data_IF_572871949277
#
_entry.id   IF_572871949277
#
_cell.length_a   1.000
_cell.length_b   1.000
_cell.length_c   1.000
_cell.angle_alpha   90.00
_cell.angle_beta   90.00
_cell.angle_gamma   90.00
#
_symmetry.space_group_name_H-M   'P 1'
#
loop_
_entity.id
_entity.type
_entity.pdbx_description
1 polymer ?
#
# COMPACT_ATOMS: atom_id res chain seq x y z
N UNK A 1 -9.66 13.81 -11.85
CA UNK A 1 -8.40 13.57 -12.87
C UNK A 1 -7.79 14.63 -13.00
N UNK A 2 -6.10 14.36 -13.29
CA UNK A 2 -5.25 15.43 -13.44
C UNK A 2 -5.39 16.18 -15.12
N UNK A 3 -5.68 17.21 -15.47
CA UNK A 3 -5.58 17.64 -16.71
C UNK A 3 -4.91 17.58 -17.30
N UNK A 4 -4.72 16.91 -18.55
CA UNK A 4 -3.36 16.59 -19.40
C UNK A 4 -3.57 17.43 -20.41
N UNK A 5 -2.50 17.79 -21.23
CA UNK A 5 -2.45 18.96 -22.71
C UNK A 5 -3.63 18.18 -23.23
N UNK A 6 -4.28 18.93 -24.79
CA UNK A 6 -5.37 18.56 -25.68
C UNK A 6 -6.27 17.50 -25.05
N UNK A 7 -6.99 17.62 -23.94
CA UNK A 7 -7.98 16.49 -23.17
C UNK A 7 -9.07 17.04 -24.24
N UNK A 8 -9.42 18.10 -24.40
CA UNK A 8 -10.32 18.64 -25.13
C UNK A 8 -10.39 18.28 -26.60
N UNK A 9 -9.18 17.62 -27.04
CA UNK A 9 -9.21 17.76 -28.17
C UNK A 9 -9.55 16.19 -28.84
N UNK A 10 -10.00 15.67 -27.89
CA UNK A 10 -9.86 13.88 -27.80
C UNK A 10 -11.63 13.83 -28.41
N UNK A 11 -11.84 12.80 -29.41
CA UNK A 11 -12.96 12.72 -29.71
C UNK A 11 -14.03 11.13 -29.15
N UNK A 12 -13.11 10.63 -28.42
CA UNK A 12 -13.80 9.45 -27.83
C UNK A 12 -13.82 10.11 -25.92
N UNK A 13 -14.98 9.32 -25.54
CA UNK A 13 -14.81 9.86 -24.36
C UNK A 13 -13.87 9.10 -23.03
N UNK A 14 -13.46 10.14 -21.89
CA UNK A 14 -12.86 10.11 -20.80
C UNK A 14 -13.36 9.48 -19.99
N UNK A 15 -12.66 8.41 -19.10
CA UNK A 15 -13.35 7.86 -18.03
C UNK A 15 -12.50 7.84 -16.69
N UNK A 16 -12.91 8.05 -15.64
CA UNK A 16 -11.88 7.46 -14.45
C UNK A 16 -12.15 6.21 -13.96
N UNK A 17 -10.77 5.43 -14.00
CA UNK A 17 -10.85 4.13 -13.64
C UNK A 17 -12.06 3.59 -12.79
N UNK A 18 -12.37 4.40 -11.51
CA UNK A 18 -14.15 4.14 -10.99
C UNK A 18 -15.15 4.45 -11.85
N UNK A 19 -15.22 4.85 -12.94
CA UNK A 19 -16.93 4.79 -13.67
C UNK A 19 -16.78 4.04 -14.66
N UNK A 20 -16.06 2.67 -14.51
CA UNK A 20 -16.14 1.31 -16.04
C UNK A 20 -17.00 0.94 -15.98
N UNK A 21 -17.70 0.45 -14.81
CA UNK A 21 -19.02 0.25 -14.54
C UNK A 21 -20.37 0.27 -15.27
N UNK A 22 -20.52 -0.93 -16.47
CA UNK A 22 -21.44 -0.58 -17.36
C UNK A 22 -21.47 0.45 -18.86
N UNK A 23 -19.85 0.73 -19.07
CA UNK A 23 -19.48 1.50 -20.31
C UNK A 23 -19.31 0.32 -21.64
N UNK A 24 -19.92 0.47 -22.56
CA UNK A 24 -19.33 -0.45 -24.00
C UNK A 24 -18.53 -0.15 -24.12
N UNK A 25 -17.54 -0.96 -24.22
CA UNK A 25 -16.07 -0.96 -24.83
C UNK A 25 -15.70 -1.99 -25.73
N UNK A 26 -16.93 -2.75 -26.10
CA UNK A 26 -17.09 -4.10 -27.18
C UNK A 26 -16.24 -3.60 -28.31
N UNK A 27 -15.09 -4.32 -28.93
CA UNK A 27 -14.93 -3.65 -29.74
C UNK A 27 -13.67 -2.76 -30.17
N UNK A 28 -13.72 -2.27 -29.07
CA UNK A 28 -13.00 -0.81 -29.24
C UNK A 28 -11.38 -1.13 -28.52
N UNK A 29 -10.57 0.15 -29.28
CA UNK A 29 -9.59 0.46 -28.59
C UNK A 29 -9.39 0.98 -27.12
N UNK A 30 -8.50 0.88 -26.15
CA UNK A 30 -8.82 1.20 -24.78
C UNK A 30 -7.67 1.53 -24.82
N UNK A 31 -7.28 2.81 -24.11
CA UNK A 31 -5.88 3.39 -23.64
C UNK A 31 -6.05 3.60 -22.24
N UNK A 32 -5.85 3.04 -21.46
CA UNK A 32 -5.30 3.16 -20.10
C UNK A 32 -4.15 3.70 -19.56
N UNK A 33 -4.31 5.49 -18.98
CA UNK A 33 -3.38 6.07 -18.29
C UNK A 33 -3.22 5.84 -16.93
N UNK A 34 -1.82 5.20 -16.64
CA UNK A 34 -1.63 5.01 -15.35
C UNK A 34 -0.48 3.22 -15.00
N UNK A 35 0.04 2.87 -14.25
CA UNK A 35 0.97 1.69 -14.10
C UNK A 35 0.25 1.32 -12.82
N UNK A 36 -0.10 1.46 -12.51
CA UNK A 36 -1.05 0.68 -10.69
C UNK A 36 -1.92 -0.03 -10.87
N UNK A 37 -2.45 -1.01 -9.68
CA UNK A 37 -3.57 -1.79 -9.61
C UNK A 37 -4.90 -1.02 -10.24
N UNK A 38 -5.66 -0.18 -10.23
CA UNK A 38 -6.35 0.16 -10.85
C UNK A 38 -6.32 0.27 -12.51
N UNK A 39 -4.91 0.20 -13.03
CA UNK A 39 -4.49 0.17 -14.48
C UNK A 39 -5.11 -1.52 -15.26
N UNK A 40 -4.40 -2.54 -13.63
CA UNK A 40 -4.84 -3.67 -14.38
C UNK A 40 -6.22 -3.80 -14.29
N UNK A 41 -7.01 -3.38 -13.18
CA UNK A 41 -8.25 -3.32 -13.14
C UNK A 41 -9.10 -3.20 -14.50
N UNK A 42 -8.92 -1.76 -14.56
CA UNK A 42 -8.91 -1.33 -16.44
C UNK A 42 -8.74 -2.25 -17.24
N UNK A 43 -7.71 -2.93 -17.13
CA UNK A 43 -7.52 -3.70 -18.32
C UNK A 43 -8.35 -4.93 -18.34
N UNK A 44 -8.09 -5.42 -17.00
CA UNK A 44 -9.23 -6.44 -16.64
C UNK A 44 -10.87 -6.42 -17.28
N UNK A 45 -11.24 -4.80 -17.01
CA UNK A 45 -12.58 -4.60 -17.16
C UNK A 45 -12.60 -4.71 -18.96
N UNK A 46 -11.69 -4.14 -19.34
CA UNK A 46 -11.37 -4.09 -21.27
C UNK A 46 -11.88 -5.53 -21.60
N UNK A 47 -11.32 -6.28 -21.09
CA UNK A 47 -10.70 -7.80 -21.40
C UNK A 47 -12.37 -8.57 -21.08
N UNK A 48 -13.07 -8.04 -19.92
CA UNK A 48 -14.04 -8.63 -19.81
C UNK A 48 -15.51 -8.55 -20.71
N UNK A 49 -15.62 -6.77 -21.13
CA UNK A 49 -16.05 -6.92 -22.11
C UNK A 49 -16.10 -6.38 -23.33
N UNK A 50 -14.73 -7.58 -23.78
CA UNK A 50 -14.22 -7.43 -25.00
C UNK A 50 -13.77 -6.44 -25.95
N UNK A 51 -13.44 -5.51 -25.23
CA UNK A 51 -12.29 -4.70 -25.85
C UNK A 51 -11.70 -5.25 -27.01
N UNK A 52 -11.48 -4.78 -28.18
CA UNK A 52 -10.13 -5.06 -29.08
C UNK A 52 -8.96 -4.89 -28.92
N UNK A 53 -8.50 -3.97 -28.42
CA UNK A 53 -6.99 -4.02 -27.80
C UNK A 53 -7.17 -2.97 -26.56
N UNK A 54 -6.94 -3.43 -25.37
CA UNK A 54 -6.01 -2.43 -24.28
C UNK A 54 -4.47 -2.21 -23.97
N UNK A 55 -4.43 -0.69 -24.15
CA UNK A 55 -3.04 0.03 -24.12
C UNK A 55 -2.40 0.39 -22.81
N UNK A 56 -2.24 -0.01 -22.08
CA UNK A 56 -1.73 0.35 -20.60
C UNK A 56 0.05 1.56 -21.17
N UNK A 57 -0.43 2.79 -20.46
CA UNK A 57 0.75 3.56 -20.79
C UNK A 57 1.07 4.27 -19.21
N UNK A 58 2.30 3.86 -18.85
CA UNK A 58 2.79 4.24 -17.59
C UNK A 58 4.07 4.93 -17.30
N UNK A 59 4.24 5.91 -16.89
CA UNK A 59 5.66 6.59 -16.82
C UNK A 59 6.52 5.90 -15.65
N UNK A 60 5.94 5.09 -14.64
CA UNK A 60 7.04 4.31 -14.07
C UNK A 60 6.70 2.62 -13.73
N UNK A 61 7.94 1.78 -13.76
CA UNK A 61 7.67 0.56 -13.73
C UNK A 61 7.13 0.24 -12.55
N UNK A 62 7.04 -0.60 -12.28
CA UNK A 62 5.99 -1.45 -10.77
C UNK A 62 5.72 -3.17 -11.14
N UNK A 63 6.59 -3.80 -10.19
CA UNK A 63 6.58 -4.89 -10.09
C UNK A 63 4.80 -6.10 -10.12
N UNK A 64 4.91 -6.57 -10.86
CA UNK A 64 3.32 -7.42 -11.14
C UNK A 64 4.06 -8.57 -10.89
N UNK A 65 3.42 -9.27 -9.63
CA UNK A 65 3.51 -10.59 -9.02
C UNK A 65 2.25 -11.77 -9.37
N UNK A 66 2.73 -12.98 -8.86
CA UNK A 66 1.78 -13.90 -10.06
C UNK A 66 0.35 -13.88 -8.56
N UNK A 67 -0.69 -14.06 -9.16
CA UNK A 67 -1.76 -14.17 -8.12
C UNK A 67 -1.63 -15.79 -7.78
N UNK A 68 -0.76 -15.88 -6.87
CA UNK A 68 -0.44 -17.31 -6.24
C UNK A 68 0.07 -17.04 -4.92
N UNK A 69 -1.04 -17.49 -3.96
CA UNK A 69 -1.19 -17.87 -2.62
C UNK A 69 0.32 -18.25 -1.80
N UNK A 70 0.92 -19.08 -2.61
CA UNK A 70 2.11 -19.10 -1.77
C UNK A 70 3.19 -18.84 -2.38
N UNK A 71 3.34 -18.48 -3.68
CA UNK A 71 4.75 -17.10 -3.99
C UNK A 71 4.11 -16.10 -2.85
N UNK A 72 3.23 -15.42 -3.19
CA UNK A 72 2.89 -14.25 -2.22
C UNK A 72 2.74 -14.24 -0.87
N UNK A 73 3.19 -15.43 0.05
CA UNK A 73 3.14 -15.59 0.82
C UNK A 73 4.80 -15.63 1.42
N UNK A 74 5.40 -16.24 0.60
CA UNK A 74 7.11 -16.28 0.94
C UNK A 74 7.57 -15.42 0.47
N UNK A 75 6.82 -14.24 -0.44
CA UNK A 75 7.71 -12.96 -0.56
C UNK A 75 7.08 -11.77 0.46
N UNK A 76 6.01 -12.00 0.96
CA UNK A 76 5.55 -11.66 2.50
C UNK A 76 6.60 -11.82 3.31
N UNK A 77 7.27 -12.45 3.59
CA UNK A 77 7.81 -13.50 4.65
C UNK A 77 9.85 -13.11 4.95
N UNK A 78 9.73 -11.51 3.71
CA UNK A 78 10.64 -11.13 4.07
C UNK A 78 10.82 -10.66 5.47
N UNK A 79 11.79 -11.11 6.31
CA UNK A 79 12.14 -11.00 7.60
C UNK A 79 12.90 -9.44 8.25
N UNK A 80 13.07 -8.71 7.19
CA UNK A 80 13.83 -7.50 7.29
C UNK A 80 12.88 -6.86 7.03
N UNK A 81 11.54 -6.96 6.07
CA UNK A 81 10.89 -6.13 5.84
C UNK A 81 11.34 -4.69 4.86
N UNK A 82 12.37 -4.91 4.25
CA UNK A 82 13.29 -4.08 3.35
C UNK A 82 13.63 -4.60 2.23
N UNK A 83 14.08 -3.62 0.88
CA UNK A 83 14.73 -4.48 0.11
C UNK A 83 16.23 -4.61 0.61
N UNK A 84 16.99 -5.69 0.04
CA UNK A 84 18.37 -6.03 1.03
C UNK A 84 19.11 -6.80 -0.73
N UNK A 85 20.62 -7.11 -0.35
CA UNK A 85 21.15 -7.28 -1.17
C UNK A 85 20.79 -8.73 -1.54
N UNK A 86 19.80 -9.56 -0.43
CA UNK A 86 18.99 -10.72 -1.47
C UNK A 86 18.03 -10.96 -1.89
N UNK A 87 17.46 -9.70 -2.05
CA UNK A 87 16.03 -9.64 -3.15
C UNK A 87 16.51 -10.05 -4.71
N UNK A 88 18.05 -10.10 -4.57
CA UNK A 88 18.07 -10.24 -6.09
C UNK A 88 17.32 -11.73 -6.35
N UNK A 89 17.24 -12.83 -5.73
CA UNK A 89 16.73 -14.40 -4.91
C UNK A 89 15.03 -14.08 -5.91
N UNK A 90 14.10 -13.61 -5.16
CA UNK A 90 13.02 -12.97 -5.47
C UNK A 90 12.65 -12.97 -6.78
N UNK A 91 13.42 -11.60 -7.43
CA UNK A 91 13.22 -10.97 -8.50
C UNK A 91 13.71 -11.91 -9.26
N UNK A 92 14.94 -12.48 -9.32
CA UNK A 92 15.34 -13.46 -10.68
C UNK A 92 14.98 -14.52 -11.07
N UNK A 93 13.88 -15.07 -9.61
CA UNK A 93 12.41 -16.07 -10.09
C UNK A 93 11.63 -15.60 -10.67
N UNK A 94 10.93 -13.83 -10.41
CA UNK A 94 10.13 -13.40 -10.76
C UNK A 94 10.58 -13.32 -12.10
N UNK A 95 11.73 -12.65 -12.57
CA UNK A 95 11.91 -12.54 -14.12
C UNK A 95 11.88 -13.69 -14.87
N UNK A 96 12.34 -14.85 -14.43
CA UNK A 96 13.03 -16.04 -14.79
C UNK A 96 11.61 -16.87 -15.29
N UNK A 97 10.53 -16.98 -14.35
CA UNK A 97 9.18 -17.79 -14.43
C UNK A 97 8.29 -17.23 -14.37
N UNK A 98 8.55 -16.08 -14.11
CA UNK A 98 6.60 -15.33 -14.04
C UNK A 98 6.75 -14.79 -15.36
N UNK A 99 7.48 -13.50 -15.90
CA UNK A 99 7.59 -12.62 -16.74
C UNK A 99 8.33 -13.16 -17.91
N UNK A 100 9.58 -14.07 -17.76
CA UNK A 100 9.53 -14.87 -18.81
C UNK A 100 10.00 -14.14 -20.30
N UNK A 101 9.20 -14.18 -21.32
CA UNK A 101 9.33 -13.58 -22.32
C UNK A 101 8.64 -11.78 -22.31
N UNK A 102 8.52 -11.43 -21.06
CA UNK A 102 7.89 -10.32 -20.88
C UNK A 102 9.32 -9.69 -19.77
N UNK A 103 10.26 -10.53 -19.92
CA UNK A 103 11.48 -9.12 -18.68
C UNK A 103 11.60 -7.86 -19.12
N UNK A 104 11.14 -7.07 -20.28
CA UNK A 104 11.48 -6.15 -20.36
C UNK A 104 10.34 -5.07 -19.43
N UNK A 105 9.22 -5.78 -19.47
CA UNK A 105 8.16 -5.16 -18.62
C UNK A 105 8.35 -5.17 -17.05
N UNK A 106 9.38 -5.68 -16.72
CA UNK A 106 10.04 -6.10 -15.27
C UNK A 106 10.40 -4.50 -14.79
N UNK A 107 10.39 -3.81 -13.84
CA UNK A 107 11.32 -3.14 -13.51
C UNK A 107 12.92 -3.33 -13.06
N UNK A 108 13.36 -1.99 -13.55
CA UNK A 108 15.31 -2.06 -13.36
C UNK A 108 15.62 -2.29 -12.18
N UNK A 109 17.16 -2.24 -12.59
CA UNK A 109 17.75 -2.95 -11.18
C UNK A 109 17.57 -1.78 -9.81
N UNK A 110 17.21 -0.55 -10.54
CA UNK A 110 16.81 0.74 -9.13
C UNK A 110 15.87 0.30 -8.46
N UNK A 111 14.65 0.10 -9.22
CA UNK A 111 13.24 -0.56 -8.17
C UNK A 111 13.02 -1.97 -7.95
N UNK A 112 13.86 -1.97 -6.71
CA UNK A 112 13.56 -3.30 -5.60
C UNK A 112 12.04 -3.73 -5.52
N UNK A 113 12.24 -5.33 -5.69
CA UNK A 113 10.65 -5.79 -4.98
C UNK A 113 10.00 -4.91 -3.80
N UNK A 114 10.75 -4.83 -2.87
CA UNK A 114 10.58 -4.50 -1.58
C UNK A 114 10.55 -2.88 -1.37
N UNK A 115 10.61 -2.23 -2.17
CA UNK A 115 10.56 -0.39 -2.21
C UNK A 115 9.05 0.25 -2.45
N UNK A 116 8.33 -0.91 -2.93
CA UNK A 116 6.93 -0.33 -3.18
C UNK A 116 5.79 -1.17 -3.32
N UNK A 117 4.60 -0.96 -3.36
CA UNK A 117 3.58 -1.96 -3.60
C UNK A 117 2.97 -2.64 -4.92
N UNK A 118 3.67 -3.85 -5.19
CA UNK A 118 3.79 -4.85 -6.97
C UNK A 118 1.96 -5.01 -6.91
N UNK A 119 1.73 -5.20 -8.06
CA UNK A 119 0.62 -5.49 -8.40
C UNK A 119 0.46 -6.66 -8.40
N UNK A 120 -0.76 -7.63 -8.08
CA UNK A 120 -0.78 -8.93 -7.82
C UNK A 120 -1.91 -9.37 -9.16
N UNK A 121 -1.35 -9.71 -10.22
CA UNK A 121 -1.82 -10.45 -11.37
C UNK A 121 -1.31 -11.27 -12.21
N UNK A 122 -1.75 -12.50 -12.77
CA UNK A 122 -1.04 -13.35 -13.42
C UNK A 122 -1.68 -13.36 -14.83
N UNK A 123 -3.25 -13.01 -15.04
CA UNK A 123 -4.53 -13.20 -16.28
C UNK A 123 -3.37 -11.58 -17.07
N UNK A 124 -2.45 -10.58 -16.49
CA UNK A 124 -2.06 -9.69 -17.76
C UNK A 124 -1.25 -9.61 -18.14
N UNK A 125 -0.38 -10.68 -17.78
CA UNK A 125 0.64 -11.70 -18.51
C UNK A 125 0.74 -12.61 -19.85
N UNK A 126 -0.89 -13.33 -19.68
CA UNK A 126 -1.41 -14.17 -20.99
C UNK A 126 -1.87 -13.24 -21.83
N UNK A 127 -2.49 -12.08 -21.15
CA UNK A 127 -2.79 -11.20 -22.49
C UNK A 127 -2.00 -9.96 -22.89
N UNK A 128 -0.82 -9.88 -22.35
CA UNK A 128 0.30 -9.61 -23.45
C UNK A 128 0.74 -10.30 -24.23
N UNK A 129 0.99 -11.52 -23.94
CA UNK A 129 1.79 -12.26 -25.09
C UNK A 129 0.49 -13.05 -26.04
N UNK A 130 -0.58 -12.49 -25.52
CA UNK A 130 -1.91 -12.96 -26.92
C UNK A 130 -1.93 -11.86 -27.71
N UNK A 131 -1.10 -10.35 -27.40
CA UNK A 131 -0.96 -9.26 -28.24
C UNK A 131 -2.48 -8.62 -27.81
N UNK A 132 -3.62 -9.25 -26.85
CA UNK A 132 -4.47 -8.32 -26.84
C UNK A 132 -4.43 -7.36 -25.90
N UNK A 133 -3.44 -7.13 -25.15
CA UNK A 133 -2.94 -6.16 -24.14
C UNK A 133 -1.40 -5.74 -24.72
N UNK A 134 -1.31 -4.40 -24.34
CA UNK A 134 0.02 -3.98 -24.98
C UNK A 134 0.64 -3.02 -23.38
N UNK A 135 1.70 -3.00 -22.79
CA UNK A 135 2.31 -2.28 -22.08
C UNK A 135 3.77 -1.12 -22.44
N UNK A 136 2.71 -0.26 -22.21
CA UNK A 136 4.46 1.01 -22.84
C UNK A 136 4.66 1.68 -22.20
N UNK A 137 6.01 1.69 -22.08
CA UNK A 137 6.66 2.74 -20.68
C UNK A 137 6.78 3.70 -21.88
N UNK A 138 6.24 4.69 -21.19
CA UNK A 138 6.21 6.53 -21.96
C UNK A 138 5.89 7.29 -20.99
N UNK A 139 6.73 8.65 -21.59
CA UNK A 139 5.55 10.10 -20.71
C UNK A 139 5.05 10.19 -21.50
N UNK A 140 3.59 11.07 -21.68
CA UNK A 140 2.22 10.92 -21.80
C UNK A 140 2.16 12.71 -22.19
N UNK A 141 2.23 13.58 -23.06
CA UNK A 141 2.16 14.13 -23.89
C UNK A 141 1.25 15.15 -24.27
N UNK A 142 0.63 14.97 -24.50
CA UNK A 142 -0.70 15.28 -24.95
C UNK A 142 -1.45 14.45 -25.34
N UNK A 143 -3.08 14.76 -25.53
CA UNK A 143 -4.24 14.16 -26.28
C UNK A 143 -4.35 14.69 -28.18
N UNK A 144 -4.59 13.45 -29.20
CA UNK A 144 -4.87 14.27 -29.73
C UNK A 144 -5.99 13.93 -30.35
N UNK A 145 -6.95 14.14 -31.45
CA UNK A 145 -8.08 14.04 -31.74
C UNK A 145 -8.54 12.08 -32.11
N UNK A 146 -6.96 11.31 -32.47
CA UNK A 146 -7.22 10.20 -32.27
C UNK A 146 -7.10 9.14 -31.38
N UNK A 147 -6.37 9.47 -30.08
CA UNK A 147 -5.77 9.35 -29.28
C UNK A 147 -5.11 10.16 -28.19
N UNK A 148 -3.62 9.41 -27.67
CA UNK A 148 -2.86 10.18 -27.04
C UNK A 148 -1.23 10.30 -27.60
N UNK A 149 -0.46 11.53 -27.90
CA UNK A 149 0.94 11.48 -28.12
C UNK A 149 1.56 11.33 -26.70
N UNK A 150 2.79 9.88 -27.23
CA UNK A 150 3.78 9.71 -26.10
C UNK A 150 4.99 9.95 -26.24
N UNK A 151 5.70 9.81 -25.48
CA UNK A 151 7.28 9.44 -25.69
C UNK A 151 7.49 8.00 -24.88
N UNK A 152 8.01 7.23 -25.75
CA UNK A 152 8.05 5.74 -25.57
C UNK A 152 9.47 5.46 -24.78
N UNK A 153 9.96 4.97 -24.10
CA UNK A 153 11.17 4.95 -22.97
C UNK A 153 11.51 3.53 -23.26
N UNK A 154 13.03 3.49 -23.39
CA UNK A 154 13.29 2.12 -23.26
C UNK A 154 13.25 1.89 -21.84
N UNK A 155 13.72 0.40 -21.26
CA UNK A 155 13.59 0.03 -19.69
C UNK A 155 15.47 0.66 -19.01
N UNK A 156 15.11 1.10 -18.01
CA UNK A 156 16.22 2.04 -17.56
C UNK A 156 16.41 3.53 -17.99
N UNK A 157 15.01 3.90 -19.00
CA UNK A 157 15.41 5.23 -18.98
C UNK A 157 14.38 5.88 -18.04
N UNK A 158 15.42 7.11 -17.47
CA UNK A 158 14.18 7.83 -16.23
C UNK A 158 12.91 8.77 -16.75
N UNK A 159 12.22 9.26 -15.96
CA UNK A 159 11.05 10.05 -16.72
C UNK A 159 11.44 11.26 -17.24
N UNK A 160 10.56 12.06 -18.49
CA UNK A 160 12.02 12.84 -19.14
C UNK A 160 12.86 12.64 -19.86
N UNK A 161 13.01 11.39 -19.93
CA UNK A 161 14.46 10.90 -20.53
C UNK A 161 14.46 10.64 -22.21
N UNK A 162 15.37 10.50 -22.80
CA UNK A 162 15.21 10.10 -24.49
C UNK A 162 14.36 8.81 -24.74
N UNK A 163 13.46 9.13 -25.36
CA UNK A 163 12.73 8.17 -26.57
C UNK A 163 12.26 8.12 -27.93
N UNK A 164 11.51 7.81 -28.03
CA UNK A 164 10.53 7.64 -29.80
C UNK A 164 8.89 8.18 -29.13
N UNK A 165 8.68 9.34 -30.03
CA UNK A 165 7.42 10.17 -30.18
C UNK A 165 6.71 9.05 -31.07
N UNK A 166 5.40 8.60 -30.86
CA UNK A 166 4.42 8.03 -31.11
C UNK A 166 2.85 8.12 -30.73
N UNK A 167 2.01 7.90 -31.54
CA UNK A 167 0.45 8.41 -31.43
C UNK A 167 0.24 6.58 -30.78
N UNK A 168 -0.58 6.96 -29.59
CA UNK A 168 -0.93 5.14 -28.95
C UNK A 168 -2.97 5.89 -29.70
N UNK A 169 -3.46 5.17 -30.66
CA UNK A 169 -4.53 5.39 -31.18
C UNK A 169 -5.67 4.72 -29.55
N UNK A 170 -6.62 5.50 -29.90
CA UNK A 170 -7.62 4.75 -28.37
C UNK A 170 -9.02 5.69 -29.07
N UNK A 171 -10.24 4.65 -29.21
CA UNK A 171 -11.44 4.99 -28.81
C UNK A 171 -11.77 5.47 -27.33
N UNK A 172 -11.45 4.83 -26.64
CA UNK A 172 -11.71 5.02 -24.98
C UNK A 172 -10.46 5.47 -24.23
N UNK A 173 -10.26 6.63 -23.63
CA UNK A 173 -8.94 6.43 -22.82
C UNK A 173 -9.71 6.76 -21.07
N UNK A 174 -8.96 5.51 -20.73
CA UNK A 174 -9.28 5.32 -19.06
C UNK A 174 -7.86 5.74 -18.33
N UNK A 175 -8.25 7.01 -17.08
CA UNK A 175 -8.05 7.62 -16.45
C UNK A 175 -7.58 6.79 -14.75
N UNK A 176 -6.61 5.98 -14.40
CA UNK A 176 -5.94 4.89 -13.98
C UNK A 176 -5.10 5.49 -13.38
N UNK A 177 -5.10 7.20 -12.40
CA UNK A 177 -4.45 7.58 -11.46
C UNK A 177 -4.35 7.86 -10.31
N UNK A 178 -5.54 6.83 -9.98
CA UNK A 178 -5.41 6.99 -8.40
C UNK A 178 -6.36 8.16 -8.01
N UNK A 179 -6.81 7.96 -6.45
CA UNK A 179 -6.91 8.66 -5.84
C UNK A 179 -6.40 9.49 -5.08
N UNK A 180 -6.79 11.13 -5.00
CA UNK A 180 -6.24 11.78 -3.92
C UNK A 180 -6.48 11.48 -2.28
N UNK A 181 -5.36 11.20 -1.61
CA UNK A 181 -5.22 10.83 -0.06
C UNK A 181 -6.53 12.06 0.81
N UNK A 182 -7.50 11.53 1.13
CA UNK A 182 -8.27 12.19 2.30
C UNK A 182 -6.58 12.71 3.00
N UNK A 183 -6.93 14.24 3.48
CA UNK A 183 -6.67 14.89 4.58
C UNK A 183 -6.54 14.32 5.68
N UNK A 184 -5.81 14.41 6.93
CA UNK A 184 -5.33 14.02 8.41
C UNK A 184 -5.60 15.41 9.21
N UNK A 185 -5.60 16.21 8.13
CA UNK A 185 -5.98 17.88 9.00
C UNK A 185 -6.96 17.73 9.93
N UNK A 186 -7.59 17.32 10.25
CA UNK A 186 -8.79 17.47 10.85
C UNK A 186 -8.38 16.61 12.37
N UNK A 187 -7.41 15.92 12.72
CA UNK A 187 -6.16 15.76 14.05
C UNK A 187 -5.91 16.66 14.51
N UNK A 188 -5.58 16.59 15.92
CA UNK A 188 -5.27 18.02 16.43
C UNK A 188 -3.54 18.27 15.73
N UNK A 189 -3.07 19.34 16.12
CA UNK A 189 -1.88 19.90 15.10
C UNK A 189 -0.51 18.97 15.74
N UNK A 190 -0.41 19.13 16.62
CA UNK A 190 0.66 18.37 17.26
C UNK A 190 1.23 16.75 17.07
N UNK A 191 0.14 16.12 16.55
CA UNK A 191 -0.06 14.57 15.72
C UNK A 191 0.79 15.18 14.36
N UNK A 192 1.25 15.98 13.97
CA UNK A 192 2.42 16.72 12.72
C UNK A 192 3.91 17.05 12.81
N UNK A 193 3.84 17.12 14.43
CA UNK A 193 5.23 17.55 14.86
C UNK A 193 5.89 16.83 14.76
N UNK A 194 7.29 17.61 14.21
CA UNK A 194 8.80 16.70 13.81
C UNK A 194 9.08 16.11 15.81
N UNK A 195 9.45 15.22 15.43
CA UNK A 195 10.65 14.02 14.76
C UNK A 195 9.54 12.99 14.33
N UNK A 196 8.09 13.50 14.30
CA UNK A 196 6.98 12.15 14.50
C UNK A 196 5.90 12.15 13.53
N UNK A 197 5.78 12.77 13.01
CA UNK A 197 4.84 13.24 11.78
C UNK A 197 4.64 11.91 11.10
N UNK A 198 2.83 11.64 10.43
CA UNK A 198 2.78 10.80 10.13
C UNK A 198 3.66 10.33 8.56
N UNK A 199 4.71 8.97 8.50
CA UNK A 199 3.96 8.16 8.63
C UNK A 199 4.44 7.54 9.62
N UNK A 200 5.17 8.27 10.47
CA UNK A 200 6.24 7.88 11.57
C UNK A 200 5.45 7.94 13.30
N UNK A 201 4.25 7.21 12.88
CA UNK A 201 3.59 6.60 14.16
C UNK A 201 3.98 5.46 15.22
N UNK A 202 3.27 5.41 16.16
CA UNK A 202 3.77 3.69 16.73
C UNK A 202 2.68 2.74 16.20
N UNK A 203 3.27 1.58 15.81
CA UNK A 203 2.57 0.87 14.94
C UNK A 203 1.64 0.97 13.76
N UNK A 204 2.88 2.41 12.96
CA UNK A 204 2.31 3.12 12.15
C UNK A 204 0.55 3.49 11.96
N UNK A 205 -0.23 3.52 13.16
CA UNK A 205 -1.44 3.72 13.36
C UNK A 205 -1.68 5.06 14.50
N UNK A 206 -1.00 4.81 15.43
CA UNK A 206 -1.02 5.29 16.54
C UNK A 206 -0.46 6.49 17.09
N UNK A 207 -0.87 7.74 16.81
CA UNK A 207 0.16 9.43 16.88
C UNK A 207 0.55 9.23 18.50
N UNK A 208 1.90 9.15 18.56
CA UNK A 208 2.64 9.47 20.33
C UNK A 208 1.69 10.42 21.32
N UNK A 209 0.68 11.07 20.90
CA UNK A 209 0.71 12.57 21.78
C UNK A 209 -0.68 11.91 22.20
N UNK A 210 -1.50 11.37 21.54
CA UNK A 210 -2.62 10.71 21.42
C UNK A 210 -2.76 9.13 20.81
N UNK A 211 -2.69 8.26 22.25
CA UNK A 211 -2.83 7.06 22.60
C UNK A 211 -4.17 6.51 22.09
N UNK A 212 -5.08 7.44 22.50
CA UNK A 212 -6.56 7.16 22.35
C UNK A 212 -7.26 7.15 20.96
N UNK A 213 -6.27 7.44 19.84
CA UNK A 213 -6.40 7.76 18.56
C UNK A 213 -5.68 6.32 17.70
N UNK A 214 -6.48 6.11 16.59
CA UNK A 214 -5.91 5.14 15.46
C UNK A 214 -6.51 5.49 14.16
N UNK A 215 -5.44 6.00 13.38
CA UNK A 215 -5.63 6.33 12.03
C UNK A 215 -5.05 4.84 11.04
N UNK A 216 -6.33 3.83 11.25
CA UNK A 216 -6.49 2.85 10.58
C UNK A 216 -6.46 2.53 8.97
N UNK A 217 -5.13 2.79 8.63
CA UNK A 217 -4.95 2.28 6.80
C UNK A 217 -4.97 3.95 6.25
N UNK A 218 -4.87 5.18 7.04
CA UNK A 218 -4.61 6.67 6.68
C UNK A 218 -3.42 7.19 6.42
N UNK A 219 -2.18 6.24 7.14
CA UNK A 219 -0.70 6.77 6.96
C UNK A 219 -0.22 5.69 6.59
N UNK A 220 -0.62 4.50 6.04
CA UNK A 220 -0.13 3.46 4.73
C UNK A 220 0.72 4.36 3.78
N UNK A 221 1.87 3.41 3.33
CA UNK A 221 2.27 4.26 2.21
C UNK A 221 2.45 3.36 1.51
N UNK A 222 3.23 1.87 1.54
CA UNK A 222 3.73 0.77 0.66
C UNK A 222 3.98 -0.24 1.30
N UNK A 223 3.06 -1.37 1.21
CA UNK A 223 3.48 -3.26 1.60
C UNK A 223 3.65 -4.21 0.54
N UNK A 224 3.88 -4.92 0.93
CA UNK A 224 3.79 -6.34 0.56
C UNK A 224 3.30 -7.46 1.05
N UNK A 225 1.78 -8.08 0.82
CA UNK A 225 1.28 -9.34 1.28
C UNK A 225 0.37 -8.46 2.39
N UNK A 226 -0.48 -7.57 2.31
CA UNK A 226 -1.29 -6.62 3.49
C UNK A 226 -2.62 -7.36 3.10
N UNK A 227 -3.35 -7.84 3.63
CA UNK A 227 -4.47 -8.12 3.58
C UNK A 227 -5.36 -7.39 4.63
N UNK A 228 -5.96 -6.46 3.92
CA UNK A 228 -6.71 -5.20 4.52
C UNK A 228 -7.58 -5.72 5.73
N UNK A 229 -8.32 -6.94 5.43
CA UNK A 229 -9.24 -7.41 6.79
C UNK A 229 -8.65 -7.71 7.61
N UNK A 230 -7.62 -8.46 7.55
CA UNK A 230 -7.49 -8.84 8.76
C UNK A 230 -6.40 -7.95 9.88
N UNK A 231 -4.98 -7.21 9.42
CA UNK A 231 -4.53 -6.37 10.43
C UNK A 231 -5.60 -5.52 11.10
N UNK A 232 -6.66 -4.72 10.02
CA UNK A 232 -7.28 -3.88 10.04
C UNK A 232 -7.99 -4.24 11.84
N UNK A 233 -8.53 -5.43 11.66
CA UNK A 233 -9.08 -6.31 12.98
C UNK A 233 -8.49 -6.19 13.95
N UNK A 234 -7.10 -6.70 13.62
CA UNK A 234 -6.04 -6.47 14.75
C UNK A 234 -5.99 -4.99 15.52
N UNK A 235 -5.76 -4.13 14.66
CA UNK A 235 -5.63 -2.56 15.21
C UNK A 235 -6.60 -2.04 15.67
N UNK A 236 -7.90 -2.19 15.04
CA UNK A 236 -8.94 -2.21 16.38
C UNK A 236 -9.15 -2.73 17.51
N UNK A 237 -8.45 -4.17 17.78
CA UNK A 237 -8.84 -4.51 18.86
C UNK A 237 -7.35 -4.35 19.99
N UNK A 238 -6.31 -3.47 19.50
CA UNK A 238 -5.16 -3.11 19.25
C UNK A 238 -5.69 -1.17 20.73
N UNK A 239 -7.11 -1.00 19.79
CA UNK A 239 -7.57 0.49 20.20
C UNK A 239 -8.62 0.24 21.16
N UNK A 240 -9.19 -1.07 21.21
CA UNK A 240 -10.21 -1.43 22.35
C UNK A 240 -9.39 -1.80 23.78
N UNK A 241 -8.58 -2.21 23.78
CA UNK A 241 -7.25 -2.73 24.45
C UNK A 241 -6.90 -1.39 25.14
N UNK A 242 -6.37 -0.38 24.49
CA UNK A 242 -6.00 0.52 25.05
C UNK A 242 -6.78 1.65 25.89
N UNK A 243 -8.23 1.80 25.25
CA UNK A 243 -9.20 2.62 25.29
C UNK A 243 -10.15 1.52 27.02
N UNK A 244 -9.48 -0.01 26.81
CA UNK A 244 -10.41 -0.16 28.02
C UNK A 244 -9.32 -0.77 29.27
N UNK A 245 -8.21 -0.54 28.96
CA UNK A 245 -6.86 -1.24 29.58
C UNK A 245 -6.28 0.18 30.10
N UNK A 246 -6.21 0.89 31.01
CA UNK A 246 -5.12 2.06 30.98
C UNK A 246 -3.91 1.70 30.99
N UNK A 247 -3.54 0.48 31.96
CA UNK A 247 -2.33 -0.13 32.29
C UNK A 247 -1.65 -0.98 30.78
N UNK A 248 -2.62 -1.16 30.08
CA UNK A 248 -1.84 -1.36 28.83
C UNK A 248 -1.53 -0.60 27.53
N UNK A 249 -2.11 0.74 27.55
CA UNK A 249 -1.82 2.54 27.13
C UNK A 249 -0.34 2.53 27.43
N UNK A 250 0.51 2.50 25.66
CA UNK A 250 1.56 2.80 26.32
C UNK A 250 1.78 4.24 25.96
N UNK A 251 2.84 4.94 26.55
CA UNK A 251 3.37 6.14 27.38
C UNK A 251 4.13 6.96 25.49
N UNK A 252 3.63 7.82 25.74
CA UNK A 252 4.30 8.81 24.46
C UNK A 252 5.58 8.52 24.38
N UNK A 253 6.65 8.91 25.62
CA UNK A 253 8.10 7.97 25.40
C UNK A 253 8.30 6.89 24.86
N UNK A 254 7.57 5.72 25.51
CA UNK A 254 7.71 4.25 24.88
C UNK A 254 7.37 4.50 23.58
N UNK A 255 6.11 5.04 23.03
CA UNK A 255 5.79 4.75 21.27
C UNK A 255 6.90 5.44 20.48
N UNK A 256 7.32 6.89 21.15
CA UNK A 256 8.65 7.56 20.67
C UNK A 256 9.61 6.82 20.41
N UNK A 257 9.99 5.91 21.26
CA UNK A 257 11.25 5.02 21.56
C UNK A 257 10.59 3.72 20.71
N UNK A 258 10.13 3.31 20.55
CA UNK A 258 9.34 2.10 19.57
C UNK A 258 9.79 2.50 18.18
N UNK A 259 9.47 4.18 17.54
CA UNK A 259 9.48 4.54 16.44
C UNK A 259 10.84 5.10 16.31
N UNK A 260 11.99 5.22 16.96
CA UNK A 260 13.69 5.15 16.92
C UNK A 260 14.05 4.45 16.71
N UNK A 261 13.69 3.17 17.19
CA UNK A 261 14.50 1.66 17.15
C UNK A 261 14.05 1.55 16.11
N UNK A 262 12.59 1.65 15.57
CA UNK A 262 12.17 0.95 14.11
C UNK A 262 12.92 1.71 12.79
N UNK A 263 13.14 3.02 13.15
CA UNK A 263 14.15 4.04 12.45
C UNK A 263 15.60 3.44 12.34
N UNK A 264 15.76 3.13 13.25
CA UNK A 264 17.36 2.02 13.82
C UNK A 264 17.65 1.33 13.19
N UNK A 265 16.62 0.58 12.75
CA UNK A 265 16.41 -1.01 12.60
C UNK A 265 16.51 -0.75 10.62
N UNK A 266 15.97 0.04 10.29
CA UNK A 266 15.77 0.55 8.45
C UNK A 266 16.31 1.48 8.54
N UNK A 267 17.62 2.04 9.11
CA UNK A 267 18.40 3.01 8.11
C UNK A 267 19.29 2.04 6.60
N UNK A 268 18.93 0.84 7.04
CA UNK A 268 19.81 0.20 5.86
C UNK A 268 18.63 0.36 4.53
N UNK A 269 17.27 0.78 4.80
CA UNK A 269 16.54 0.80 3.75
C UNK A 269 16.73 1.67 2.68
N UNK A 270 16.37 1.10 1.01
CA UNK A 270 16.46 2.52 0.68
C UNK A 270 14.96 3.31 0.84
N UNK A 271 13.94 2.55 1.48
CA UNK A 271 12.76 3.64 1.63
C UNK A 271 12.88 4.01 3.00
N UNK A 272 12.01 5.34 3.43
CA UNK A 272 11.65 5.35 5.22
C UNK A 272 11.10 4.42 5.67
N UNK A 273 11.86 4.16 6.75
CA UNK A 273 11.01 3.08 7.84
C UNK A 273 9.92 2.79 7.71
N UNK A 274 8.98 3.77 7.52
CA UNK A 274 7.72 3.49 7.56
C UNK A 274 7.13 3.49 5.94
N UNK A 275 7.63 3.76 5.15
CA UNK A 275 7.16 4.73 3.67
C UNK A 275 6.83 3.01 3.07
N UNK A 276 7.64 1.76 3.84
CA UNK A 276 7.37 0.42 3.25
C UNK A 276 7.27 -0.79 4.41
N UNK A 277 6.33 -1.80 4.39
CA UNK A 277 6.93 -2.96 5.18
C UNK A 277 6.38 -4.34 4.78
N UNK A 278 6.94 -5.29 5.13
CA UNK A 278 6.23 -6.70 5.03
C UNK A 278 5.16 -6.90 5.94
N UNK A 279 3.93 -8.34 5.57
CA UNK A 279 3.57 -8.70 6.54
C UNK A 279 4.03 -9.44 8.02
N UNK A 280 5.51 -10.21 7.32
CA UNK A 280 5.92 -10.06 8.56
C UNK A 280 6.22 -9.32 9.54
N UNK A 281 6.86 -8.14 9.05
CA UNK A 281 7.08 -7.20 10.19
C UNK A 281 6.01 -6.49 10.50
N UNK A 282 4.53 -6.37 9.72
CA UNK A 282 3.50 -6.02 10.49
C UNK A 282 3.36 -6.92 11.91
N UNK A 283 3.38 -8.28 11.75
CA UNK A 283 3.44 -9.03 12.71
C UNK A 283 3.88 -9.24 13.69
N UNK A 284 5.47 -8.68 13.48
CA UNK A 284 6.38 -8.34 14.75
C UNK A 284 5.85 -7.41 15.71
N UNK A 285 5.61 -6.08 14.85
CA UNK A 285 4.55 -4.67 15.46
C UNK A 285 3.64 -5.29 16.08
N UNK A 286 2.91 -6.06 16.49
CA UNK A 286 1.81 -6.72 17.30
C UNK A 286 2.02 -7.56 18.19
N UNK A 287 2.59 -8.48 17.67
CA UNK A 287 3.97 -9.68 18.71
C UNK A 287 4.31 -8.29 19.85
N UNK A 288 5.18 -7.51 19.15
CA UNK A 288 6.07 -6.24 20.05
C UNK A 288 5.13 -5.76 21.09
N UNK A 289 4.28 -5.52 20.53
CA UNK A 289 3.08 -4.42 21.22
C UNK A 289 2.85 -5.39 22.20
N UNK A 290 2.07 -6.45 21.85
CA UNK A 290 1.39 -7.74 23.37
C UNK A 290 2.64 -7.90 23.92
N UNK A 291 3.79 -8.33 23.70
CA UNK A 291 4.44 -9.20 24.44
C UNK A 291 5.36 -8.19 25.24
N UNK A 292 5.62 -7.05 24.90
CA UNK A 292 6.74 -6.11 26.08
C UNK A 292 5.94 -5.84 26.87
N UNK A 293 4.57 -5.65 27.07
CA UNK A 293 3.99 -5.31 28.30
C UNK A 293 3.35 -6.35 28.68
N UNK A 294 3.52 -6.54 30.03
CA UNK A 294 2.28 -8.17 30.74
C UNK A 294 1.30 -7.71 30.71
N UNK A 295 1.00 -6.69 31.24
CA UNK A 295 -1.22 -5.95 31.40
C UNK A 295 -1.50 -6.64 29.76
N UNK A 296 -1.01 -6.44 28.81
CA UNK A 296 -1.07 -6.97 27.44
C UNK A 296 -1.63 -8.25 27.23
N UNK A 297 -1.00 -8.97 28.64
CA UNK A 297 -0.84 -10.59 27.73
C UNK A 297 -2.32 -11.34 27.99
N UNK A 298 -2.93 -10.70 28.77
CA UNK A 298 -4.31 -10.69 29.21
C UNK A 298 -5.54 -10.72 27.78
N UNK A 299 -4.98 -9.74 27.15
CA UNK A 299 -5.48 -9.23 25.91
C UNK A 299 -5.08 -10.05 24.41
N UNK A 300 -4.05 -10.86 24.70
CA UNK A 300 -3.50 -11.62 23.67
C UNK A 300 -4.61 -12.18 22.97
N UNK A 301 -5.22 -13.19 23.25
CA UNK A 301 -6.16 -13.79 22.68
C UNK A 301 -6.98 -13.10 21.43
N UNK A 302 -7.55 -12.17 22.65
CA UNK A 302 -8.69 -10.86 21.66
C UNK A 302 -8.06 -10.28 20.61
N UNK A 303 -6.79 -9.67 20.79
CA UNK A 303 -6.27 -9.17 19.78
C UNK A 303 -5.72 -9.95 18.84
N UNK A 304 -5.23 -10.98 18.40
CA UNK A 304 -5.11 -12.08 17.78
C UNK A 304 -5.81 -12.54 17.24
N UNK A 305 -6.58 -13.19 17.99
CA UNK A 305 -8.43 -14.02 17.29
C UNK A 305 -9.66 -13.24 17.23
N UNK A 306 -9.82 -12.27 17.73
CA UNK A 306 -10.54 -11.99 18.34
C UNK A 306 -12.21 -12.49 19.11
N UNK A 307 -11.52 -13.28 19.87
CA UNK A 307 -12.19 -14.23 20.37
C UNK A 307 -11.87 -13.84 22.05
N UNK A 308 -13.19 -14.08 23.17
CA UNK A 308 -12.78 -14.41 24.59
C UNK A 308 -12.46 -12.73 24.92
N UNK A 309 -13.04 -11.95 24.56
CA UNK A 309 -13.51 -10.31 25.40
C UNK A 309 -14.34 -10.38 26.69
N UNK A 310 -14.66 -10.95 27.12
CA UNK A 310 -15.29 -10.87 28.47
C UNK A 310 -14.05 -11.26 29.28
N UNK A 311 -13.08 -12.51 29.43
CA UNK A 311 -12.23 -12.74 30.27
C UNK A 311 -10.93 -11.34 30.46
N UNK A 312 -10.59 -10.47 29.61
CA UNK A 312 -9.95 -9.43 29.79
C UNK A 312 -10.05 -8.12 30.25
N UNK A 313 -11.99 -8.34 30.34
CA UNK A 313 -12.81 -6.90 30.88
C UNK A 313 -12.75 -7.12 32.16
N UNK A 314 -13.45 -8.34 32.47
CA UNK A 314 -13.65 -9.49 33.83
C UNK A 314 -12.04 -8.99 34.83
N UNK A 315 -11.06 -9.58 34.32
CA UNK A 315 -10.09 -8.69 35.05
C UNK A 315 -9.28 -7.49 35.48
N UNK A 316 -9.74 -6.83 34.09
CA UNK A 316 -9.65 -5.39 33.83
C UNK A 316 -10.47 -4.91 35.54
N UNK A 317 -11.72 -5.19 35.51
CA UNK A 317 -12.90 -4.94 36.34
C UNK A 317 -12.56 -5.06 37.74
N UNK A 318 -12.01 -6.35 38.35
CA UNK A 318 -11.10 -6.99 39.44
C UNK A 318 -9.83 -6.22 39.76
N UNK A 319 -8.97 -5.63 39.23
CA UNK A 319 -7.87 -5.12 38.93
C UNK A 319 -8.69 -3.57 39.45
N UNK A 320 -9.24 -2.82 38.68
CA UNK A 320 -10.02 -1.52 39.22
C UNK A 320 -10.26 -1.32 40.72
N UNK A 321 -11.21 -2.67 40.87
CA UNK A 321 -11.28 -2.48 42.63
C UNK A 321 -10.48 -2.10 43.36
N UNK A 322 -8.84 -3.52 43.48
CA UNK A 322 -8.16 -3.40 44.14
C UNK A 322 -7.28 -2.19 43.97
N UNK A 323 -7.50 -1.57 43.22
CA UNK A 323 -6.52 0.06 42.71
C UNK A 323 -7.32 0.79 43.30
N UNK A 324 -8.75 0.82 43.71
CA UNK A 324 -9.14 2.26 44.31
C UNK A 324 -9.54 3.15 43.26
N UNK A 325 -9.63 2.60 42.05
CA UNK A 325 -9.46 3.66 41.11
C UNK A 325 -8.35 4.49 40.30
N UNK A 326 -7.48 4.58 41.56
CA UNK A 326 -6.57 5.83 41.50
C UNK A 326 -5.58 5.41 40.45
N UNK A 327 -5.21 3.90 39.86
CA UNK A 327 -4.74 3.72 38.60
C UNK A 327 -4.82 4.15 37.34
N UNK A 328 -6.24 4.45 37.22
CA UNK A 328 -6.92 4.65 35.75
C UNK A 328 -7.00 5.97 35.58
N UNK A 329 -7.10 6.70 36.86
CA UNK A 329 -7.69 8.54 36.57
C UNK A 329 -6.41 9.14 36.08
N UNK A 330 -5.23 9.00 36.26
CA UNK A 330 -3.65 10.01 35.74
C UNK A 330 -3.58 9.36 34.46
N UNK A 331 -4.08 8.27 33.77
CA UNK A 331 -3.50 7.80 32.34
C UNK A 331 -4.52 8.40 31.02
N UNK A 332 -5.82 9.02 31.38
CA UNK A 332 -6.84 9.79 30.82
C UNK A 332 -6.30 10.85 29.90
N UNK A 333 -5.68 11.72 30.60
CA UNK A 333 -5.08 13.27 30.74
C UNK A 333 -4.25 12.79 29.46
N UNK A 334 -3.83 11.97 29.01
CA UNK A 334 -2.31 11.78 28.30
C UNK A 334 -1.46 12.21 28.54
N UNK A 335 -1.51 12.41 29.84
CA UNK A 335 -0.01 12.00 30.96
C UNK A 335 -0.13 11.14 31.08
N UNK A 336 1.13 9.91 30.87
CA UNK A 336 1.52 8.93 30.91
C UNK A 336 2.64 9.36 31.86
N UNK A 337 2.93 9.50 33.39
CA UNK A 337 3.99 9.70 33.86
C UNK A 337 5.68 9.94 33.41
#
# INVERSE_FOLDING_TARGET
>A
MPKIPGMDNFKGPIYHSSELTGKDVKGKKMAIIGGGASAVEALEFAFTEDAAKATILSRSDKWIIPRNMVVDTLLSFNIFGQETVLSFIPEFFLRKFFYRDLEDIAPDKSHGLFMETPMVNSDIMDKLREGRAEWVRCDIDEFVESGIQVNRRAKGVPQGGPGHEEVIDADIVVMATGFKRPSLSFLPKDCFEEPYPPPNWYLQTFPPTHPSVSAINCTYVNAIGTVGNWHIGIYTRILLMFLMDPFSRPSPFWMQRWIDMTKTLKLTSPTGAFDFFTYLELIWWFFFCVVINPFRWKWAIFVFFGVGFGLPKLVVSQEERFTNGNGYHATDEGRSF
#
